data_IF_097472376107
#
_entry.id   IF_097472376107
#
_cell.length_a   1.000
_cell.length_b   1.000
_cell.length_c   1.000
_cell.angle_alpha   90.00
_cell.angle_beta   90.00
_cell.angle_gamma   90.00
#
_symmetry.space_group_name_H-M   'P 1'
#
loop_
_entity.id
_entity.type
_entity.pdbx_description
1 polymer ?
#
# COMPACT_ATOMS: atom_id res chain seq x y z
N UNK A 1 10.14 18.08 -28.49
CA UNK A 1 8.60 18.95 -27.22
C UNK A 1 8.01 18.37 -27.01
N UNK A 2 7.40 17.86 -25.86
CA UNK A 2 6.76 16.50 -25.25
C UNK A 2 7.16 16.74 -23.28
N UNK A 3 7.55 17.81 -23.00
CA UNK A 3 7.99 17.84 -21.17
C UNK A 3 6.98 18.75 -20.68
N UNK A 4 6.16 19.30 -21.39
CA UNK A 4 5.17 20.27 -20.87
C UNK A 4 3.64 19.40 -19.79
N UNK A 5 3.37 18.27 -20.59
CA UNK A 5 2.26 17.40 -19.60
C UNK A 5 2.07 16.93 -18.52
N UNK A 6 3.67 16.49 -18.35
CA UNK A 6 3.88 15.57 -17.59
C UNK A 6 4.12 16.05 -16.48
N UNK A 7 4.46 17.79 -16.17
CA UNK A 7 4.96 18.71 -15.56
C UNK A 7 3.33 19.15 -14.87
N UNK A 8 2.49 19.13 -15.34
CA UNK A 8 1.38 19.95 -15.03
C UNK A 8 0.44 18.65 -14.04
N UNK A 9 0.76 17.10 -14.88
CA UNK A 9 -0.05 16.27 -13.61
C UNK A 9 0.74 15.73 -12.70
N UNK A 10 2.22 16.29 -12.15
CA UNK A 10 2.39 16.04 -11.14
C UNK A 10 2.68 17.13 -10.18
N UNK A 11 2.25 18.41 -10.57
CA UNK A 11 2.11 19.89 -10.30
C UNK A 11 0.53 19.29 -9.33
N UNK A 12 -0.18 19.28 -9.93
CA UNK A 12 -1.86 17.81 -9.48
C UNK A 12 -1.77 17.12 -8.71
N UNK A 13 -0.94 15.88 -8.91
CA UNK A 13 -1.05 15.30 -7.21
C UNK A 13 0.22 16.05 -6.57
N UNK A 14 1.03 16.73 -7.08
CA UNK A 14 1.30 17.65 -5.69
C UNK A 14 0.22 18.57 -4.79
N UNK A 15 -0.16 18.99 -5.78
CA UNK A 15 -1.66 20.20 -5.13
C UNK A 15 -2.76 19.14 -4.87
N UNK A 16 -3.14 18.09 -4.77
CA UNK A 16 -4.13 16.88 -4.32
C UNK A 16 -4.08 16.49 -3.07
N UNK A 17 -2.38 16.28 -2.81
CA UNK A 17 -1.63 15.90 -2.13
C UNK A 17 -1.66 16.85 -0.80
N UNK A 18 -1.45 17.64 -0.94
CA UNK A 18 -1.02 19.28 -0.25
C UNK A 18 -2.72 19.41 0.03
N UNK A 19 -3.17 19.65 -0.24
CA UNK A 19 -4.98 20.17 -0.42
C UNK A 19 -5.23 19.02 0.67
N UNK A 20 -5.23 17.18 0.53
CA UNK A 20 -5.53 16.46 1.92
C UNK A 20 -4.66 17.07 3.10
N UNK A 21 -3.37 17.11 3.42
CA UNK A 21 -2.51 17.66 4.32
C UNK A 21 -3.34 18.55 4.78
N UNK A 22 -4.00 19.64 4.34
CA UNK A 22 -4.23 20.93 4.70
C UNK A 22 -5.73 20.48 5.77
N UNK A 23 -6.75 19.45 4.84
CA UNK A 23 -7.59 18.87 5.19
C UNK A 23 -7.40 17.76 7.05
N UNK A 24 -6.41 17.61 6.95
CA UNK A 24 -6.00 16.98 8.28
C UNK A 24 -5.20 17.63 9.21
N UNK A 25 -4.99 18.68 9.12
CA UNK A 25 -4.19 19.85 9.67
C UNK A 25 -5.05 20.73 10.40
N UNK A 26 -6.46 21.47 9.80
CA UNK A 26 -7.67 22.21 10.14
C UNK A 26 -8.60 20.88 10.83
N UNK A 27 -9.12 21.02 11.65
CA UNK A 27 -10.67 21.27 12.42
C UNK A 27 -11.05 22.26 12.55
N UNK A 28 -12.06 22.73 11.80
CA UNK A 28 -12.93 23.78 11.94
C UNK A 28 -13.02 25.17 10.85
N UNK A 29 -13.98 25.08 9.69
CA UNK A 29 -14.41 26.50 9.55
C UNK A 29 -13.61 27.22 8.81
N UNK A 30 -13.92 28.28 8.10
CA UNK A 30 -15.68 28.64 7.82
C UNK A 30 -16.30 28.30 5.96
N UNK A 31 -17.31 28.29 5.93
CA UNK A 31 -18.17 28.40 4.99
C UNK A 31 -18.33 29.78 4.17
N UNK A 32 -17.70 29.74 2.98
CA UNK A 32 -17.96 31.27 2.37
C UNK A 32 -17.63 30.83 0.46
N UNK A 33 -18.85 31.19 -0.29
CA UNK A 33 -19.15 30.58 -1.48
C UNK A 33 -18.06 31.24 -2.51
N UNK A 34 -18.06 30.89 -3.62
CA UNK A 34 -17.15 31.24 -4.78
C UNK A 34 -17.18 30.14 -6.03
N UNK A 35 -17.82 30.23 -6.53
CA UNK A 35 -17.65 28.96 -7.60
C UNK A 35 -17.22 28.77 -9.06
N UNK A 36 -16.47 27.25 -8.97
CA UNK A 36 -16.11 26.73 -9.67
C UNK A 36 -16.97 25.63 -9.79
N UNK A 37 -18.00 24.91 -10.71
CA UNK A 37 -18.75 24.00 -10.63
C UNK A 37 -17.50 22.94 -11.01
N UNK A 38 -16.92 22.63 -10.53
CA UNK A 38 -16.64 21.60 -10.07
C UNK A 38 -17.60 20.19 -10.37
N UNK A 39 -17.56 19.48 -11.09
CA UNK A 39 -18.89 18.39 -10.99
C UNK A 39 -18.83 17.70 -9.86
N UNK A 40 -20.20 17.94 -8.89
CA UNK A 40 -20.37 17.10 -7.89
C UNK A 40 -20.39 15.93 -8.03
N UNK A 41 -19.43 14.69 -8.30
CA UNK A 41 -19.51 13.81 -8.26
C UNK A 41 -19.69 12.83 -7.03
N UNK A 42 -20.73 12.76 -7.78
CA UNK A 42 -21.71 11.58 -6.70
C UNK A 42 -21.21 10.30 -6.67
N UNK A 43 -20.63 9.41 -5.62
CA UNK A 43 -20.40 8.28 -5.66
C UNK A 43 -21.25 7.29 -6.00
N UNK A 44 -21.19 6.91 -6.93
CA UNK A 44 -21.65 5.63 -7.75
C UNK A 44 -23.30 5.13 -6.52
N UNK A 45 -24.04 5.59 -6.92
CA UNK A 45 -25.73 5.00 -6.18
C UNK A 45 -25.31 3.44 -6.24
N UNK A 46 -26.07 3.28 -5.78
CA UNK A 46 -26.51 1.51 -5.02
C UNK A 46 -27.39 1.27 -6.56
N UNK A 47 -28.05 1.87 -7.53
CA UNK A 47 -28.18 1.69 -8.77
C UNK A 47 -27.26 1.90 -10.15
N UNK A 48 -26.36 1.99 -9.75
CA UNK A 48 -24.93 2.25 -10.72
C UNK A 48 -24.51 0.03 -11.30
N UNK A 49 -24.57 -0.46 -10.06
CA UNK A 49 -24.65 -1.81 -10.10
C UNK A 49 -25.14 -2.38 -11.01
N UNK A 50 -26.63 -1.98 -10.60
CA UNK A 50 -28.09 -2.39 -11.34
C UNK A 50 -28.50 -2.07 -12.65
N UNK A 51 -27.39 -0.94 -13.24
CA UNK A 51 -27.56 -0.29 -15.17
C UNK A 51 -26.60 -1.19 -15.55
N UNK A 52 -25.77 -1.84 -14.73
CA UNK A 52 -24.11 -2.69 -15.67
C UNK A 52 -24.67 -4.35 -16.33
N UNK A 53 -26.28 -4.62 -15.71
CA UNK A 53 -26.46 -5.99 -16.39
C UNK A 53 -26.23 -6.19 -18.14
N UNK A 54 -26.29 -5.36 -18.41
CA UNK A 54 -26.72 -5.30 -20.06
C UNK A 54 -25.36 -4.84 -20.43
N UNK A 55 -23.85 -4.58 -19.58
CA UNK A 55 -23.27 -4.37 -20.51
C UNK A 55 -22.02 -5.68 -20.77
N UNK A 56 -21.49 -5.81 -22.29
CA UNK A 56 -20.76 -6.49 -22.61
C UNK A 56 -19.89 -7.54 -21.66
N UNK A 57 -19.52 -6.79 -20.55
CA UNK A 57 -18.12 -7.01 -19.51
C UNK A 57 -19.04 -7.74 -18.25
N UNK A 58 -20.42 -7.87 -18.05
CA UNK A 58 -20.89 -8.15 -16.90
C UNK A 58 -21.50 -9.27 -16.90
N UNK A 59 -20.88 -10.27 -17.66
CA UNK A 59 -21.70 -11.86 -17.78
C UNK A 59 -21.15 -12.54 -16.85
N UNK A 60 -22.32 -13.42 -16.13
CA UNK A 60 -22.05 -14.26 -14.84
C UNK A 60 -20.87 -15.61 -15.70
N UNK A 61 -20.34 -15.63 -16.96
CA UNK A 61 -19.06 -16.42 -16.81
C UNK A 61 -17.77 -16.08 -16.98
N UNK A 62 -17.69 -14.84 -16.97
CA UNK A 62 -16.23 -13.98 -17.08
C UNK A 62 -15.65 -14.65 -15.72
N UNK A 63 -14.50 -14.99 -16.07
CA UNK A 63 -13.46 -15.11 -15.11
C UNK A 63 -12.31 -13.57 -15.07
N UNK A 64 -11.42 -13.80 -14.25
CA UNK A 64 -10.30 -12.24 -14.80
C UNK A 64 -9.78 -12.80 -16.35
N UNK A 65 -9.27 -14.07 -16.39
CA UNK A 65 -8.55 -14.49 -17.71
C UNK A 65 -9.20 -13.88 -18.82
N UNK A 66 -10.60 -14.55 -18.49
CA UNK A 66 -11.54 -14.72 -20.10
C UNK A 66 -12.03 -13.22 -20.12
N UNK A 67 -12.23 -12.44 -19.13
CA UNK A 67 -12.63 -10.96 -19.07
C UNK A 67 -11.51 -10.27 -19.50
N UNK A 68 -10.37 -10.22 -19.52
CA UNK A 68 -9.11 -9.91 -19.42
C UNK A 68 -8.84 -10.06 -21.35
N UNK A 69 -9.07 -11.55 -21.67
CA UNK A 69 -8.70 -11.36 -23.23
C UNK A 69 -9.41 -10.58 -24.09
N UNK A 70 -10.97 -10.12 -23.49
CA UNK A 70 -12.07 -9.27 -24.18
C UNK A 70 -11.74 -8.39 -24.26
N UNK A 71 -11.27 -7.47 -22.94
CA UNK A 71 -10.65 -6.59 -22.62
C UNK A 71 -9.75 -6.00 -24.05
N UNK A 72 -8.77 -6.99 -24.07
CA UNK A 72 -7.52 -7.01 -24.93
C UNK A 72 -8.31 -6.54 -26.47
N UNK A 73 -8.91 -7.78 -26.81
CA UNK A 73 -9.65 -7.36 -28.36
C UNK A 73 -10.76 -6.14 -28.37
N UNK A 74 -10.89 -5.61 -27.37
CA UNK A 74 -11.95 -4.62 -27.62
C UNK A 74 -10.83 -3.23 -27.42
N UNK A 75 -9.57 -3.15 -26.61
CA UNK A 75 -9.22 -2.38 -26.87
C UNK A 75 -7.88 -2.34 -28.33
N UNK A 76 -8.14 -3.03 -28.70
CA UNK A 76 -7.53 -3.09 -30.22
C UNK A 76 -8.37 -2.46 -31.31
N UNK A 77 -9.84 -2.63 -30.63
CA UNK A 77 -10.83 -1.71 -31.78
C UNK A 77 -11.01 -0.60 -31.13
N UNK A 78 -10.15 -0.11 -30.46
CA UNK A 78 -10.86 0.97 -29.59
C UNK A 78 -11.96 1.32 -28.84
N UNK A 79 -12.41 0.03 -28.46
CA UNK A 79 -14.15 0.18 -28.31
C UNK A 79 -14.51 -0.23 -26.76
N UNK A 80 -13.00 -0.47 -26.46
CA UNK A 80 -12.72 -0.77 -24.42
C UNK A 80 -12.74 0.81 -23.54
N UNK A 81 -13.71 0.67 -22.67
CA UNK A 81 -13.89 1.23 -21.83
C UNK A 81 -13.27 1.52 -20.33
N UNK A 82 -13.02 1.97 -19.61
CA UNK A 82 -12.86 1.92 -18.19
C UNK A 82 -13.49 0.83 -17.25
N UNK A 83 -14.84 1.27 -17.55
CA UNK A 83 -15.99 0.26 -17.12
C UNK A 83 -15.99 -0.91 -16.40
N UNK A 84 -15.39 -1.70 -17.70
CA UNK A 84 -14.95 -3.50 -17.31
C UNK A 84 -13.67 -3.56 -16.14
N UNK A 85 -12.59 -2.38 -16.36
CA UNK A 85 -11.62 -2.72 -14.65
C UNK A 85 -12.47 -2.81 -13.91
N UNK A 86 -13.61 -1.93 -13.60
CA UNK A 86 -14.61 -2.51 -12.13
C UNK A 86 -14.52 -3.61 -11.78
N UNK A 87 -15.23 -4.63 -13.15
CA UNK A 87 -15.45 -6.16 -12.77
C UNK A 87 -14.09 -6.83 -12.74
N UNK A 88 -13.18 -6.49 -13.53
CA UNK A 88 -12.06 -7.12 -12.76
C UNK A 88 -11.49 -6.72 -11.75
N UNK A 89 -11.37 -5.86 -11.20
CA UNK A 89 -11.12 -5.35 -9.90
C UNK A 89 -11.82 -6.23 -8.69
N UNK A 90 -13.26 -6.49 -8.88
CA UNK A 90 -14.59 -7.48 -8.17
C UNK A 90 -14.03 -8.57 -8.64
N UNK A 91 -13.78 -9.49 -9.33
CA UNK A 91 -13.37 -10.94 -9.91
C UNK A 91 -12.29 -11.35 -9.28
N UNK A 92 -11.01 -10.31 -9.27
CA UNK A 92 -9.70 -11.01 -8.86
C UNK A 92 -9.62 -10.76 -7.63
N UNK A 93 -9.54 -11.92 -6.79
CA UNK A 93 -9.17 -12.58 -5.71
C UNK A 93 -8.12 -13.70 -5.27
N UNK A 94 -7.35 -13.58 -6.17
CA UNK A 94 -4.95 -13.62 -5.99
C UNK A 94 -4.47 -13.36 -6.29
N UNK A 95 -3.15 -13.27 -5.96
CA UNK A 95 -2.20 -12.04 -6.38
C UNK A 95 -1.87 -12.41 -8.02
N UNK A 96 -2.37 -13.83 -8.39
CA UNK A 96 -2.20 -14.03 -10.21
C UNK A 96 -3.16 -13.13 -11.12
N UNK A 97 -4.18 -13.18 -10.28
CA UNK A 97 -5.36 -12.30 -10.98
C UNK A 97 -5.22 -10.88 -10.72
N UNK A 98 -4.97 -10.36 -10.10
CA UNK A 98 -4.65 -8.92 -9.38
C UNK A 98 -3.55 -8.70 -10.28
N UNK A 99 -2.24 -9.54 -10.45
CA UNK A 99 -1.20 -9.61 -11.80
C UNK A 99 -2.08 -9.01 -13.16
N UNK A 100 -3.21 -9.97 -13.35
CA UNK A 100 -3.86 -10.06 -14.48
C UNK A 100 -4.60 -8.53 -15.15
N UNK A 101 -5.44 -7.93 -13.37
CA UNK A 101 -6.02 -7.08 -13.68
C UNK A 101 -5.13 -5.70 -13.73
N UNK A 102 -3.88 -5.56 -13.11
CA UNK A 102 -2.56 -4.61 -13.29
C UNK A 102 -2.69 -4.63 -15.05
N UNK A 103 -2.87 -5.61 -15.69
CA UNK A 103 -2.23 -5.91 -17.10
C UNK A 103 -3.61 -5.27 -18.07
N UNK A 104 -4.62 -5.61 -17.41
CA UNK A 104 -5.57 -4.89 -18.08
C UNK A 104 -5.75 -3.78 -17.62
N UNK A 105 -5.37 -3.13 -16.56
CA UNK A 105 -5.41 -1.52 -16.71
C UNK A 105 -4.57 -1.14 -17.39
N UNK A 106 -3.22 -1.41 -17.85
CA UNK A 106 -2.24 -1.04 -18.65
C UNK A 106 -3.06 -0.93 -20.01
N UNK A 107 -3.53 -2.15 -20.38
CA UNK A 107 -3.87 -2.19 -22.17
C UNK A 107 -4.93 -1.22 -22.22
N UNK A 108 -5.97 -0.87 -20.96
CA UNK A 108 -7.13 0.42 -21.52
C UNK A 108 -6.56 1.66 -21.18
N UNK A 109 -5.86 1.47 -20.48
CA UNK A 109 -5.21 2.95 -20.26
C UNK A 109 -4.51 3.31 -21.62
N UNK A 110 -3.76 2.54 -22.32
CA UNK A 110 -3.06 2.72 -23.94
C UNK A 110 -4.03 2.80 -24.74
N UNK A 111 -4.60 2.10 -24.82
CA UNK A 111 -5.84 2.27 -25.78
C UNK A 111 -6.79 3.56 -25.28
N UNK A 112 -6.98 3.92 -24.52
CA UNK A 112 -7.50 5.25 -23.74
C UNK A 112 -6.84 6.38 -24.86
N UNK A 113 -5.02 6.41 -24.47
CA UNK A 113 -4.23 7.43 -25.14
C UNK A 113 -4.54 7.60 -26.73
N UNK A 114 -4.78 6.20 -26.97
CA UNK A 114 -4.32 6.28 -28.28
C UNK A 114 -5.76 7.21 -28.52
N UNK A 115 -6.56 7.10 -28.38
CA UNK A 115 -8.52 7.81 -28.09
C UNK A 115 -8.12 9.32 -28.10
N UNK A 116 -6.67 9.78 -27.66
CA UNK A 116 -6.56 11.02 -26.77
C UNK A 116 -6.69 11.82 -25.71
N UNK A 117 -7.77 10.60 -24.66
CA UNK A 117 -8.01 10.80 -23.24
C UNK A 117 -7.42 10.39 -22.59
N UNK A 118 -6.16 11.43 -22.11
CA UNK A 118 -5.25 11.44 -21.32
C UNK A 118 -5.32 11.41 -20.07
N UNK A 119 -6.60 11.83 -19.48
CA UNK A 119 -7.03 12.00 -18.06
C UNK A 119 -6.88 11.07 -17.25
N UNK A 120 -6.66 10.52 -15.94
CA UNK A 120 -6.45 9.82 -15.29
C UNK A 120 -7.97 9.02 -14.86
N UNK A 121 -7.89 7.45 -14.41
CA UNK A 121 -8.88 7.08 -13.96
C UNK A 121 -9.86 7.59 -12.79
N UNK A 122 -11.05 7.68 -12.52
CA UNK A 122 -11.79 8.34 -11.32
C UNK A 122 -11.18 7.99 -10.10
N UNK A 123 -11.74 8.61 -9.24
CA UNK A 123 -10.41 8.28 -7.60
C UNK A 123 -11.73 6.80 -7.31
N UNK A 124 -13.35 6.32 -7.91
CA UNK A 124 -13.61 5.59 -7.73
C UNK A 124 -12.94 3.96 -7.90
N UNK A 125 -12.55 3.98 -9.11
CA UNK A 125 -11.59 3.13 -9.86
C UNK A 125 -9.90 2.72 -9.05
N UNK A 126 -9.63 3.79 -8.38
CA UNK A 126 -8.65 3.87 -7.53
C UNK A 126 -8.79 3.18 -6.89
N UNK A 127 -9.82 3.43 -5.70
CA UNK A 127 -10.46 3.24 -4.58
C UNK A 127 -10.80 1.14 -5.20
N UNK A 128 -11.33 0.95 -6.03
CA UNK A 128 -11.86 -0.37 -6.25
C UNK A 128 -10.23 -1.05 -6.61
N UNK A 129 -9.44 -0.76 -7.42
CA UNK A 129 -7.97 -1.66 -7.67
C UNK A 129 -7.47 -1.68 -6.17
N UNK A 130 -7.61 -0.66 -5.30
CA UNK A 130 -7.03 -1.19 -3.83
C UNK A 130 -7.60 -2.03 -2.73
N UNK A 131 -8.54 -1.74 -3.35
CA UNK A 131 -9.98 -3.20 -2.36
C UNK A 131 -9.40 -4.21 -3.30
N UNK A 132 -9.51 -4.44 -4.07
CA UNK A 132 -8.84 -5.92 -5.36
C UNK A 132 -7.32 -6.04 -4.15
N UNK A 133 -6.75 -4.99 -4.63
CA UNK A 133 -4.78 -5.09 -3.49
C UNK A 133 -5.39 -5.79 -2.48
N UNK A 134 -6.07 -5.42 -1.47
CA UNK A 134 -6.44 -6.34 -0.14
C UNK A 134 -6.83 -7.50 -0.27
N UNK A 135 -7.85 -7.69 -1.07
CA UNK A 135 -9.12 -9.31 -1.15
C UNK A 135 -8.02 -10.12 -2.02
N UNK A 136 -6.71 -9.73 -2.83
CA UNK A 136 -6.12 -10.57 -3.24
C UNK A 136 -4.22 -11.07 -2.54
N UNK A 137 -4.33 -10.52 -1.59
CA UNK A 137 -3.21 -10.07 -0.67
C UNK A 137 -2.08 -9.38 -1.44
N UNK A 138 -1.77 -9.22 -2.31
CA UNK A 138 -0.94 -8.48 -3.50
C UNK A 138 -0.29 -7.21 -3.77
N UNK A 139 0.77 -7.40 -2.39
CA UNK A 139 1.53 -6.28 -2.32
C UNK A 139 2.68 -5.61 -3.50
N UNK A 140 2.79 -6.94 -3.86
CA UNK A 140 3.63 -6.39 -5.33
C UNK A 140 3.46 -6.06 -6.67
N UNK A 141 1.95 -5.73 -6.30
CA UNK A 141 1.09 -5.58 -7.79
C UNK A 141 0.46 -4.15 -7.24
N UNK A 142 0.55 -3.74 -6.28
CA UNK A 142 0.49 -2.96 -5.33
C UNK A 142 1.75 -1.86 -5.39
N UNK A 143 3.26 -2.45 -5.67
CA UNK A 143 3.98 -1.69 -5.60
C UNK A 143 4.69 -1.17 -7.39
N UNK A 144 4.05 -2.24 -8.14
CA UNK A 144 4.28 -2.34 -10.00
C UNK A 144 3.37 -1.13 -9.92
N UNK A 145 2.23 -0.97 -9.13
CA UNK A 145 1.08 -0.27 -9.58
C UNK A 145 1.44 1.16 -8.84
N UNK A 146 2.12 1.62 -8.00
CA UNK A 146 3.08 2.59 -7.67
C UNK A 146 4.21 3.19 -8.40
N UNK A 147 5.21 1.87 -8.88
CA UNK A 147 6.28 2.74 -10.03
C UNK A 147 5.43 3.24 -10.91
N UNK A 148 4.54 2.62 -11.58
CA UNK A 148 3.87 3.32 -12.95
C UNK A 148 2.55 3.79 -12.72
N UNK A 149 2.45 4.50 -11.55
CA UNK A 149 1.17 4.89 -11.19
C UNK A 149 0.64 6.38 -12.59
N UNK A 150 1.45 6.70 -12.99
CA UNK A 150 1.11 7.65 -13.69
C UNK A 150 1.44 7.25 -15.29
N UNK A 151 1.58 6.22 -16.05
CA UNK A 151 1.60 5.81 -16.56
C UNK A 151 0.10 4.94 -16.81
N UNK A 152 -0.40 4.29 -15.77
CA UNK A 152 -1.57 3.41 -15.70
C UNK A 152 -2.89 4.55 -15.38
N UNK A 153 -2.44 5.88 -15.54
CA UNK A 153 -3.23 6.63 -14.79
C UNK A 153 -3.79 6.28 -13.85
N UNK A 154 -3.04 6.22 -12.68
CA UNK A 154 -3.61 5.68 -11.51
C UNK A 154 -3.61 6.84 -10.57
N UNK A 155 -4.74 7.28 -9.55
CA UNK A 155 -4.17 8.10 -8.57
C UNK A 155 -4.63 7.84 -7.50
N UNK A 156 -3.43 7.03 -6.66
CA UNK A 156 -4.13 6.16 -5.61
C UNK A 156 -4.14 7.23 -4.42
N UNK A 157 -4.82 6.90 -3.64
CA UNK A 157 -5.48 8.06 -1.99
C UNK A 157 -4.47 7.23 -1.07
N UNK A 158 -3.22 8.07 -0.57
CA UNK A 158 -2.84 8.34 0.48
C UNK A 158 -3.64 7.08 1.85
N UNK A 159 -4.47 8.01 2.24
CA UNK A 159 -5.30 6.96 3.13
C UNK A 159 -5.42 5.96 2.74
N UNK A 160 -6.37 5.54 1.74
CA UNK A 160 -6.45 4.14 1.09
C UNK A 160 -5.27 2.90 1.18
N UNK A 161 -3.94 3.88 1.06
CA UNK A 161 -2.59 3.17 0.99
C UNK A 161 -2.38 2.42 2.38
N UNK A 162 -2.45 3.74 3.45
CA UNK A 162 -2.41 3.92 4.70
C UNK A 162 -3.04 2.66 5.49
N UNK A 163 -4.65 2.71 5.06
CA UNK A 163 -5.67 1.86 5.28
C UNK A 163 -5.05 0.07 4.79
N UNK A 164 -4.11 -0.25 4.08
CA UNK A 164 -3.61 -1.24 3.75
C UNK A 164 -2.54 -1.33 4.22
N UNK A 165 -1.35 -0.44 4.67
CA UNK A 165 -0.15 -0.80 5.31
C UNK A 165 -0.86 -1.27 6.73
N UNK A 166 -2.03 -0.71 7.45
CA UNK A 166 -2.69 -0.91 8.69
C UNK A 166 -2.87 -2.11 8.76
N UNK A 167 -3.65 -2.76 7.72
CA UNK A 167 -3.87 -4.32 7.60
C UNK A 167 -3.07 -5.43 7.58
N UNK A 168 -1.89 -4.73 6.76
CA UNK A 168 -0.85 -5.89 6.65
C UNK A 168 0.20 -5.84 7.94
N UNK A 169 0.24 -4.54 8.55
CA UNK A 169 0.95 -4.58 9.66
C UNK A 169 0.49 -4.89 11.25
N UNK A 170 -1.14 -5.13 11.22
CA UNK A 170 -2.15 -5.88 11.96
C UNK A 170 -1.56 -7.06 11.93
N UNK A 171 -1.38 -7.87 11.02
CA UNK A 171 -1.03 -9.18 10.44
C UNK A 171 -0.07 -9.75 10.54
N UNK A 172 1.57 -8.82 10.99
CA UNK A 172 2.67 -8.92 10.73
C UNK A 172 3.53 -8.98 9.53
N UNK A 173 2.85 -8.32 8.43
CA UNK A 173 3.98 -8.51 6.99
C UNK A 173 4.65 -7.05 7.10
N UNK A 174 5.70 -7.21 7.85
CA UNK A 174 6.88 -6.27 7.57
C UNK A 174 7.52 -5.80 6.54
N UNK A 175 7.71 -6.95 5.79
CA UNK A 175 8.49 -7.23 4.70
C UNK A 175 7.43 -6.54 3.25
N UNK A 176 6.07 -6.63 3.47
CA UNK A 176 5.65 -5.85 2.17
C UNK A 176 5.21 -4.61 2.74
N UNK A 177 4.84 -3.96 4.19
CA UNK A 177 5.01 -2.59 4.76
C UNK A 177 6.50 -2.15 3.38
N UNK A 178 7.44 -2.58 4.17
CA UNK A 178 8.63 -2.05 3.33
C UNK A 178 9.05 -1.81 2.07
N UNK A 179 8.25 -2.81 0.83
CA UNK A 179 8.78 -2.43 -0.22
C UNK A 179 7.32 -1.69 -0.84
N UNK A 180 6.08 -1.87 -0.15
CA UNK A 180 5.29 -0.67 -0.48
C UNK A 180 5.42 0.86 0.07
N UNK A 181 5.76 0.96 0.79
CA UNK A 181 6.48 2.35 1.64
C UNK A 181 7.55 2.87 0.54
N UNK A 182 8.39 1.76 0.62
CA UNK A 182 9.59 2.24 -0.51
C UNK A 182 9.03 2.78 -1.91
N UNK A 183 8.34 2.64 -2.26
CA UNK A 183 7.28 2.92 -3.87
C UNK A 183 6.46 3.88 -3.40
N UNK A 184 5.87 4.18 -2.03
CA UNK A 184 5.08 5.42 -2.16
C UNK A 184 5.37 6.84 -2.87
N UNK A 185 6.59 7.08 -2.66
CA UNK A 185 7.01 8.46 -3.79
C UNK A 185 6.99 8.23 -5.23
N UNK A 186 7.48 7.54 -5.24
CA UNK A 186 7.41 6.82 -7.12
C UNK A 186 6.18 7.36 -7.57
N UNK A 187 4.90 7.02 -6.83
CA UNK A 187 3.41 6.89 -7.07
C UNK A 187 2.97 8.62 -6.47
N UNK A 188 4.08 9.23 -6.54
CA UNK A 188 3.38 10.35 -6.10
C UNK A 188 2.84 10.55 -4.61
N UNK A 189 2.63 9.21 -3.81
CA UNK A 189 2.35 9.72 -2.16
C UNK A 189 3.51 9.42 -1.49
N UNK A 190 3.42 11.32 -0.51
CA UNK A 190 4.43 11.35 0.42
C UNK A 190 4.69 10.41 1.87
N UNK A 191 5.52 10.59 2.04
CA UNK A 191 5.80 10.03 3.90
C UNK A 191 5.15 11.54 5.06
N UNK A 192 4.28 10.28 5.75
CA UNK A 192 3.73 11.52 6.87
C UNK A 192 3.97 10.47 7.98
N UNK A 193 3.60 11.45 9.02
CA UNK A 193 3.56 10.81 10.26
C UNK A 193 2.53 9.53 10.71
N UNK A 194 1.82 9.62 9.66
CA UNK A 194 1.07 7.76 9.86
C UNK A 194 1.59 7.41 8.90
N UNK A 195 2.38 7.36 8.26
CA UNK A 195 3.38 6.49 7.32
C UNK A 195 4.39 5.76 8.25
N UNK A 196 4.73 7.08 9.05
CA UNK A 196 6.36 6.39 10.31
C UNK A 196 5.45 6.13 11.37
N UNK A 197 4.17 5.96 11.78
CA UNK A 197 3.31 5.47 12.17
C UNK A 197 3.62 3.92 12.51
N UNK A 198 3.03 3.49 11.26
CA UNK A 198 2.01 2.06 10.76
C UNK A 198 3.90 1.29 10.66
N UNK A 199 5.04 1.30 10.06
CA UNK A 199 5.84 0.82 10.02
C UNK A 199 6.80 0.74 11.31
N UNK A 200 7.11 2.01 11.80
CA UNK A 200 7.79 2.16 13.63
C UNK A 200 6.59 0.85 14.42
N UNK A 201 5.66 0.97 14.55
CA UNK A 201 5.00 0.26 15.35
C UNK A 201 4.53 -1.08 15.12
N UNK A 202 5.08 -1.81 13.65
CA UNK A 202 4.96 -3.15 12.95
C UNK A 202 5.84 -3.62 13.34
N UNK A 203 7.27 -2.46 13.19
CA UNK A 203 8.37 -3.45 13.57
C UNK A 203 8.56 -3.31 14.77
N UNK A 204 8.52 -2.55 16.28
CA UNK A 204 8.24 -2.92 17.42
C UNK A 204 7.50 -3.77 17.96
N UNK A 205 6.51 -4.55 17.29
CA UNK A 205 5.55 -5.34 17.23
C UNK A 205 5.98 -6.50 16.86
N UNK A 206 6.91 -7.18 16.44
CA UNK A 206 7.57 -8.16 15.67
C UNK A 206 9.04 -8.34 16.62
N UNK A 207 9.34 -7.62 17.36
CA UNK A 207 10.79 -7.27 18.29
C UNK A 207 11.50 -6.98 17.17
N UNK A 208 11.42 -6.19 16.58
CA UNK A 208 12.90 -5.63 15.42
C UNK A 208 13.06 -4.66 15.78
N UNK A 209 13.52 -4.57 17.08
CA UNK A 209 13.79 -3.46 17.73
C UNK A 209 14.77 -1.83 16.82
N UNK A 210 15.65 -2.85 16.12
CA UNK A 210 16.64 -2.13 15.02
C UNK A 210 16.10 -1.77 14.08
N UNK A 211 15.29 -2.14 13.55
CA UNK A 211 14.43 -1.86 12.34
C UNK A 211 14.05 -0.60 12.79
N UNK A 212 13.15 -0.50 13.64
CA UNK A 212 12.12 0.47 14.29
C UNK A 212 12.62 1.74 14.01
N UNK A 213 14.69 1.82 15.14
CA UNK A 213 15.16 2.63 15.21
C UNK A 213 15.51 3.70 13.84
N UNK A 214 15.95 2.54 13.10
CA UNK A 214 16.38 2.74 11.36
C UNK A 214 15.19 3.73 10.88
N UNK A 215 14.34 3.36 10.80
CA UNK A 215 12.69 3.65 10.31
C UNK A 215 12.70 5.40 10.59
N UNK A 216 12.48 5.38 12.43
CA UNK A 216 12.27 6.47 12.81
C UNK A 216 13.46 7.82 12.43
N UNK A 217 14.83 6.71 12.57
CA UNK A 217 16.10 7.78 11.78
C UNK A 217 15.36 8.59 10.66
N UNK A 218 15.32 7.93 9.25
CA UNK A 218 15.07 7.57 7.95
C UNK A 218 13.80 8.40 7.80
N UNK A 219 12.54 8.85 8.54
CA UNK A 219 11.58 9.03 8.64
C UNK A 219 11.72 10.85 9.15
N UNK A 220 12.63 10.87 10.33
CA UNK A 220 13.27 12.29 10.29
C UNK A 220 14.22 12.77 9.54
N UNK A 221 15.29 12.28 8.85
CA UNK A 221 15.87 12.71 7.94
C UNK A 221 15.29 13.55 6.57
N UNK A 222 14.07 12.50 6.68
CA UNK A 222 13.05 13.48 5.37
C UNK A 222 11.98 13.89 6.04
N UNK A 223 12.24 14.78 7.19
CA UNK A 223 11.63 15.67 7.63
C UNK A 223 9.97 15.46 7.76
N UNK A 224 10.00 14.19 8.04
CA UNK A 224 8.64 13.55 9.03
C UNK A 224 8.95 13.63 10.53
N UNK A 225 7.93 14.45 10.65
CA UNK A 225 7.84 14.67 12.12
C UNK A 225 6.95 13.68 13.14
N UNK A 226 7.97 12.93 14.13
CA UNK A 226 7.34 11.96 14.83
C UNK A 226 6.48 12.33 15.71
N UNK A 227 5.25 11.47 15.88
CA UNK A 227 3.90 11.83 16.68
C UNK A 227 4.76 11.21 18.36
N UNK A 228 3.99 12.30 19.60
CA UNK A 228 4.05 11.15 20.63
C UNK A 228 4.34 10.11 21.12
N UNK A 229 3.10 9.73 20.31
CA UNK A 229 2.60 8.52 20.53
C UNK A 229 3.62 7.46 19.91
N UNK A 230 4.17 7.71 18.84
CA UNK A 230 5.29 6.68 18.14
C UNK A 230 6.85 6.93 18.36
N UNK A 231 6.85 8.18 19.42
CA UNK A 231 7.77 8.41 20.32
C UNK A 231 7.97 7.50 21.39
N UNK A 232 6.53 7.23 22.61
CA UNK A 232 6.85 6.12 23.15
C UNK A 232 6.36 4.76 22.65
N UNK A 233 6.56 4.14 21.65
CA UNK A 233 6.39 2.91 21.43
C UNK A 233 7.87 2.97 21.28
N UNK A 234 8.61 3.61 20.30
CA UNK A 234 9.98 3.04 20.43
C UNK A 234 10.59 2.99 21.99
N UNK A 235 10.31 4.08 22.32
CA UNK A 235 11.07 3.69 24.42
C UNK A 235 10.25 2.37 24.88
N UNK A 236 8.75 2.09 24.36
CA UNK A 236 8.65 0.79 25.00
C UNK A 236 9.27 -0.83 24.35
N UNK A 237 9.79 -0.46 22.94
CA UNK A 237 10.31 -1.51 22.66
C UNK A 237 11.74 -1.38 23.03
N UNK A 238 12.59 -0.43 22.88
CA UNK A 238 13.70 -0.71 23.63
C UNK A 238 14.01 -1.14 24.80
N UNK A 239 12.94 -0.70 25.94
CA UNK A 239 12.27 -1.62 27.52
C UNK A 239 13.03 -2.79 27.28
N UNK A 240 11.71 -2.93 26.52
CA UNK A 240 11.43 -4.70 25.99
C UNK A 240 12.50 -5.97 25.88
N UNK A 241 13.43 -4.73 25.03
CA UNK A 241 14.84 -5.29 24.37
C UNK A 241 15.97 -5.65 25.62
N UNK A 242 15.37 -4.38 25.95
CA UNK A 242 16.55 -4.39 27.40
C UNK A 242 16.29 -5.60 28.29
N UNK A 243 15.42 -6.18 28.75
CA UNK A 243 14.74 -6.83 29.71
C UNK A 243 15.05 -8.21 28.87
N UNK A 244 14.66 -8.55 27.77
CA UNK A 244 15.07 -9.88 27.20
C UNK A 244 16.17 -9.72 26.84
N UNK A 245 17.80 -8.97 26.33
CA UNK A 245 18.89 -9.25 26.65
C UNK A 245 19.37 -9.16 28.29
N UNK A 246 18.94 -9.16 29.40
CA UNK A 246 18.45 -9.24 30.52
C UNK A 246 18.64 -10.57 30.99
N UNK A 247 17.45 -11.26 30.64
CA UNK A 247 17.07 -12.59 30.78
C UNK A 247 17.68 -13.59 30.09
N UNK A 248 17.88 -13.22 29.34
CA UNK A 248 19.26 -14.09 28.11
C UNK A 248 20.48 -14.59 28.79
N UNK A 249 21.25 -13.33 29.36
CA UNK A 249 22.09 -13.13 30.13
C UNK A 249 22.34 -13.88 31.20
N UNK A 250 20.67 -13.73 31.84
CA UNK A 250 21.05 -14.37 33.25
C UNK A 250 21.16 -15.57 32.93
N UNK A 251 20.23 -16.38 32.04
CA UNK A 251 19.93 -17.77 31.72
C UNK A 251 20.98 -18.09 31.28
N UNK A 252 22.06 -17.65 30.43
CA UNK A 252 23.42 -18.36 30.19
C UNK A 252 24.41 -18.21 31.11
N UNK A 253 24.50 -17.42 32.06
CA UNK A 253 24.69 -17.57 33.46
C UNK A 253 24.43 -18.55 34.00
N UNK A 254 22.92 -19.20 34.47
CA UNK A 254 22.92 -20.16 34.70
C UNK A 254 23.32 -21.29 34.48
N UNK A 255 23.21 -21.44 32.77
CA UNK A 255 23.70 -22.88 32.32
C UNK A 255 25.53 -23.42 32.23
N UNK A 256 26.04 -21.60 32.36
CA UNK A 256 27.59 -21.86 32.42
C UNK A 256 27.60 -22.60 34.17
N UNK A 257 26.94 -22.04 34.93
CA UNK A 257 27.03 -22.54 36.30
C UNK A 257 26.83 -24.19 36.51
N UNK A 258 25.57 -24.74 35.79
CA UNK A 258 25.12 -25.77 35.20
C UNK A 258 26.41 -27.29 34.80
N UNK A 259 26.74 -26.32 34.11
CA UNK A 259 27.54 -27.03 33.31
C UNK A 259 29.28 -27.35 34.30
N UNK A 260 29.86 -26.13 35.14
CA UNK A 260 30.58 -26.20 35.89
C UNK A 260 30.30 -27.08 36.83
N UNK A 261 29.23 -27.11 37.87
CA UNK A 261 28.72 -28.27 38.87
C UNK A 261 28.56 -29.91 38.28
N UNK A 262 28.36 -30.20 36.68
CA UNK A 262 27.98 -31.00 36.60
C UNK A 262 29.47 -32.03 36.33
N UNK A 263 30.80 -31.43 36.48
CA UNK A 263 32.02 -32.08 36.45
C UNK A 263 32.30 -32.81 35.42
N UNK A 264 33.66 -33.03 35.29
CA UNK A 264 33.95 -34.67 34.45
C UNK A 264 33.62 -35.76 34.30
N UNK A 265 32.45 -35.88 34.00
CA UNK A 265 31.97 -37.41 34.23
C UNK A 265 33.04 -38.56 34.81
N UNK A 266 33.29 -39.25 35.69
CA UNK A 266 34.55 -40.13 35.99
C UNK A 266 34.70 -41.15 34.47
N UNK A 267 36.29 -40.70 34.29
CA UNK A 267 36.99 -40.83 33.46
C UNK A 267 37.05 -42.63 33.44
N UNK A 268 36.21 -42.98 32.53
CA UNK A 268 36.22 -44.81 32.28
C UNK A 268 37.78 -44.96 32.20
N UNK A 269 38.35 -45.38 33.66
CA UNK A 269 39.61 -45.79 33.45
C UNK A 269 39.64 -47.45 33.58
N UNK A 270 40.09 -48.00 32.67
CA UNK A 270 40.70 -49.24 32.79
C UNK A 270 39.77 -50.66 33.61
N UNK A 271 39.47 -50.91 32.55
CA UNK A 271 39.46 -52.27 32.81
C UNK A 271 40.12 -53.17 31.53
N UNK A 272 41.74 -53.73 32.06
CA UNK A 272 42.13 -54.53 31.53
C UNK A 272 42.64 -54.71 30.01
#
# INVERSE_FOLDING_TARGET
MGSGQFSEFREFQRQAANAALREQAGGQGPAGAGGAQAARWRPYSKGYWSRLPNAWFAKPEYTPASLYEEIVARCEKNTCGADALYMMCKLATSPEEARTALAAFAAVRASLVRQGRVEPYSPNLAVAFLRMIRAADAPDVLVEALRRATELGLLLSMTRVHELLRGWGDAGELAWIEEVVAAMPLGGIPYNHVTAYIVIRTAVNQGAQEKAEYYASAMIQRQVRLTASTKRLLEAGRERQRLQRMQAAAAAQQAQQAQQQAGPGPAEGEME
#
